data_IF_951332203076
#
_entry.id   IF_951332203076
#
_cell.length_a   1.000
_cell.length_b   1.000
_cell.length_c   1.000
_cell.angle_alpha   90.00
_cell.angle_beta   90.00
_cell.angle_gamma   90.00
#
_symmetry.space_group_name_H-M   'P 1'
#
loop_
_entity.id
_entity.type
_entity.pdbx_description
1 polymer ?
#
# COMPACT_ATOMS: atom_id res chain seq x y z
N UNK A 1 -20.65 8.76 14.21
CA UNK A 1 -20.00 9.65 13.58
C UNK A 1 -18.31 9.72 15.01
N UNK A 2 -17.95 8.00 14.74
CA UNK A 2 -16.57 7.87 15.94
C UNK A 2 -15.53 8.68 15.37
N UNK A 3 -14.72 9.60 16.80
CA UNK A 3 -13.46 10.23 16.42
C UNK A 3 -12.40 9.51 16.11
N UNK A 4 -11.96 9.62 14.69
CA UNK A 4 -11.50 8.93 14.06
C UNK A 4 -9.74 9.17 14.40
N UNK A 5 -8.80 8.61 14.83
CA UNK A 5 -7.53 8.82 16.31
C UNK A 5 -6.88 9.60 14.97
N UNK A 6 -6.17 10.52 15.31
CA UNK A 6 -5.32 11.17 14.45
C UNK A 6 -3.91 10.50 14.19
N UNK A 7 -3.94 10.21 13.01
CA UNK A 7 -2.68 9.28 12.34
C UNK A 7 -1.63 10.43 12.93
N UNK A 8 -0.65 9.84 13.57
CA UNK A 8 0.65 10.77 13.49
C UNK A 8 1.96 10.24 12.83
N UNK A 9 2.15 10.54 12.23
CA UNK A 9 3.69 10.47 11.59
C UNK A 9 4.80 10.67 11.71
N UNK A 10 5.49 10.61 13.00
CA UNK A 10 7.11 11.70 13.19
C UNK A 10 7.91 11.43 12.07
N UNK A 11 8.60 12.66 11.73
CA UNK A 11 9.45 12.58 10.85
C UNK A 11 10.87 11.82 11.03
N UNK A 12 10.97 11.60 12.20
CA UNK A 12 12.10 10.68 13.22
C UNK A 12 11.91 9.13 13.15
N UNK A 13 10.56 9.02 12.23
CA UNK A 13 10.16 7.12 12.25
C UNK A 13 10.94 6.50 11.46
N UNK A 14 11.27 5.33 12.45
CA UNK A 14 12.42 4.12 12.11
C UNK A 14 13.77 4.74 12.37
N UNK A 15 14.19 5.80 12.93
CA UNK A 15 15.62 6.11 13.58
C UNK A 15 15.58 5.77 14.95
N UNK A 16 16.64 5.55 15.57
CA UNK A 16 17.04 5.08 17.03
C UNK A 16 16.81 5.98 17.82
N UNK A 17 16.15 5.40 19.11
CA UNK A 17 15.54 6.16 20.63
C UNK A 17 16.53 6.95 21.36
N UNK A 18 17.81 6.99 21.00
CA UNK A 18 19.56 7.33 21.94
C UNK A 18 19.31 8.63 21.02
N UNK A 19 19.28 10.34 21.56
CA UNK A 19 19.00 11.46 21.11
C UNK A 19 20.48 11.75 20.14
N UNK A 20 21.72 11.22 20.38
CA UNK A 20 22.76 11.64 19.50
C UNK A 20 22.70 10.72 18.15
N UNK A 21 22.30 10.08 18.18
CA UNK A 21 22.45 8.55 16.89
C UNK A 21 21.19 9.30 16.14
N UNK A 22 20.39 9.75 16.63
CA UNK A 22 19.15 10.06 15.93
C UNK A 22 19.27 11.55 15.07
N UNK A 23 19.80 12.35 15.98
CA UNK A 23 20.14 13.73 15.75
C UNK A 23 20.82 13.51 14.09
N UNK A 24 22.29 12.74 14.02
CA UNK A 24 23.00 12.58 12.81
C UNK A 24 22.20 11.60 11.89
N UNK A 25 21.26 10.91 12.10
CA UNK A 25 20.35 9.82 11.13
C UNK A 25 19.88 11.26 10.68
N UNK A 26 18.94 11.75 11.40
CA UNK A 26 18.10 12.95 10.66
C UNK A 26 19.09 13.84 10.03
N UNK A 27 20.01 14.47 10.16
CA UNK A 27 21.12 14.78 9.57
C UNK A 27 21.32 14.27 8.53
N UNK A 28 21.73 13.15 7.74
CA UNK A 28 21.78 12.64 7.18
C UNK A 28 20.40 12.65 5.85
N UNK A 29 19.76 11.89 6.64
CA UNK A 29 18.10 11.80 5.97
C UNK A 29 18.01 12.88 5.29
N UNK A 30 18.00 14.29 5.69
CA UNK A 30 17.44 15.29 5.27
C UNK A 30 18.40 15.54 4.25
N UNK A 31 19.98 15.08 3.67
CA UNK A 31 20.41 15.63 2.83
C UNK A 31 19.45 14.68 0.97
N UNK A 32 19.30 13.40 1.44
CA UNK A 32 18.86 12.37 0.52
C UNK A 32 17.32 12.77 0.55
N UNK A 33 16.95 12.93 1.24
CA UNK A 33 15.28 12.91 1.15
C UNK A 33 14.76 12.79 -0.07
N UNK A 34 15.26 14.37 -0.56
CA UNK A 34 14.49 14.82 -1.52
C UNK A 34 14.83 14.34 -3.02
N UNK A 35 16.44 13.36 -2.86
CA UNK A 35 16.59 12.99 -4.08
C UNK A 35 15.87 12.29 -5.05
N UNK A 36 16.22 12.05 -6.54
CA UNK A 36 15.28 11.50 -6.74
C UNK A 36 14.99 10.00 -7.42
N UNK A 37 14.17 9.30 -7.01
CA UNK A 37 14.03 7.90 -6.51
C UNK A 37 14.16 7.37 -8.14
N UNK A 38 16.22 6.67 -8.12
CA UNK A 38 16.19 5.40 -9.08
C UNK A 38 15.71 3.81 -8.78
N UNK A 39 14.17 3.70 -9.54
CA UNK A 39 13.95 2.43 -9.41
C UNK A 39 14.03 1.45 -10.47
N UNK A 40 15.15 0.79 -10.40
CA UNK A 40 15.93 0.12 -11.30
C UNK A 40 15.14 -1.07 -11.62
N UNK A 41 14.35 -1.59 -10.81
CA UNK A 41 13.77 -2.97 -10.89
C UNK A 41 11.89 -2.57 -10.22
N UNK A 42 11.60 -3.14 -11.28
CA UNK A 42 9.82 -3.36 -10.27
C UNK A 42 8.89 -3.83 -11.58
N UNK A 43 7.61 -3.88 -11.22
CA UNK A 43 6.47 -4.38 -11.58
C UNK A 43 4.99 -3.70 -11.82
N UNK A 44 5.38 -2.14 -11.78
CA UNK A 44 4.06 -1.36 -12.34
C UNK A 44 4.12 -1.69 -13.46
N UNK A 45 2.55 -1.96 -14.01
CA UNK A 45 2.20 -2.35 -15.03
C UNK A 45 2.13 -0.66 -16.10
N UNK A 46 2.66 -0.78 -17.25
CA UNK A 46 3.59 -0.04 -18.06
C UNK A 46 2.51 1.07 -18.60
N UNK A 47 1.03 0.15 -18.70
CA UNK A 47 -0.07 0.63 -19.17
C UNK A 47 -0.52 2.48 -18.65
N UNK A 48 0.13 1.93 -17.03
CA UNK A 48 -0.39 3.39 -16.21
C UNK A 48 0.75 4.18 -16.56
N UNK A 49 1.70 4.52 -17.61
CA UNK A 49 2.68 5.69 -18.20
C UNK A 49 2.82 5.98 -19.44
N UNK A 50 1.77 4.54 -20.43
CA UNK A 50 1.43 4.55 -21.49
C UNK A 50 -0.02 5.39 -22.18
N UNK A 51 -0.91 4.82 -21.67
CA UNK A 51 -2.34 5.22 -21.60
C UNK A 51 -2.92 6.35 -21.45
N UNK A 52 -2.76 7.77 -21.86
CA UNK A 52 -3.67 8.60 -21.40
C UNK A 52 -4.60 8.84 -20.41
N UNK A 53 -5.72 7.70 -20.67
CA UNK A 53 -7.06 7.62 -20.25
C UNK A 53 -7.32 6.34 -18.72
N UNK A 54 -5.84 5.69 -18.75
CA UNK A 54 -5.88 5.00 -17.45
C UNK A 54 -6.28 5.93 -15.99
N UNK A 55 -6.92 4.78 -14.89
CA UNK A 55 -6.90 5.54 -14.19
C UNK A 55 -6.73 4.24 -12.76
N UNK A 56 -6.40 4.65 -11.93
CA UNK A 56 -5.99 3.88 -10.92
C UNK A 56 -7.40 3.40 -10.32
N UNK A 57 -8.62 3.29 -10.54
CA UNK A 57 -9.78 2.37 -10.13
C UNK A 57 -10.08 3.07 -8.85
N UNK A 58 -10.70 2.40 -8.06
CA UNK A 58 -11.30 2.52 -6.93
C UNK A 58 -9.91 1.96 -5.55
N UNK A 59 -10.01 2.20 -4.53
CA UNK A 59 -8.89 2.33 -3.31
C UNK A 59 -8.40 0.58 -3.12
N UNK A 60 -9.85 -0.02 -3.45
CA UNK A 60 -9.73 -1.96 -3.40
C UNK A 60 -8.92 -2.16 -4.24
N UNK A 61 -9.12 -1.84 -5.86
CA UNK A 61 -8.10 -2.35 -6.86
C UNK A 61 -6.76 -1.55 -6.94
N UNK A 62 -6.42 -0.49 -6.22
CA UNK A 62 -4.96 0.39 -5.97
C UNK A 62 -4.08 -0.52 -4.74
N UNK A 63 -4.56 -0.73 -3.44
CA UNK A 63 -4.46 -1.01 -2.16
C UNK A 63 -4.52 -2.73 -2.13
N UNK A 64 -5.13 -3.24 -2.22
CA UNK A 64 -6.30 -4.20 -1.42
C UNK A 64 -5.82 -5.74 -2.83
N UNK A 65 -6.61 -5.35 -3.67
CA UNK A 65 -6.77 -6.00 -4.85
C UNK A 65 -5.03 -7.25 -5.33
N UNK A 66 -4.48 -6.01 -5.90
CA UNK A 66 -3.00 -6.50 -6.11
C UNK A 66 -2.22 -6.72 -5.47
N UNK A 67 -2.26 -6.47 -4.05
CA UNK A 67 -1.24 -6.59 -3.18
C UNK A 67 -1.17 -7.42 -2.13
N UNK A 68 -0.24 -8.84 -2.84
CA UNK A 68 -0.27 -10.17 -2.17
C UNK A 68 0.16 -9.89 -0.65
N UNK A 69 1.07 -8.68 0.02
CA UNK A 69 1.24 -8.75 1.21
C UNK A 69 -0.15 -8.38 1.98
N UNK A 70 -0.87 -7.78 1.41
CA UNK A 70 -2.37 -7.47 2.64
C UNK A 70 -3.26 -8.58 2.22
N UNK A 71 -3.25 -8.97 0.97
CA UNK A 71 -4.21 -10.10 0.87
C UNK A 71 -3.66 -11.62 1.87
N UNK A 72 -2.45 -12.09 1.76
CA UNK A 72 -1.76 -13.25 2.91
C UNK A 72 -2.24 -12.81 4.54
N UNK A 73 -1.78 -11.16 5.34
CA UNK A 73 -2.47 -11.15 6.11
C UNK A 73 -3.59 -11.20 6.48
N UNK A 74 -4.39 -11.01 5.75
CA UNK A 74 -6.57 -11.02 5.49
C UNK A 74 -6.47 -12.43 5.63
N UNK A 75 -5.93 -12.72 4.61
CA UNK A 75 -6.27 -14.81 4.62
C UNK A 75 -6.20 -15.58 5.91
N UNK A 76 -4.81 -15.15 6.20
CA UNK A 76 -4.19 -15.32 7.55
C UNK A 76 -5.59 -15.15 9.00
N UNK A 77 -6.13 -14.64 8.66
CA UNK A 77 -7.26 -13.90 10.11
C UNK A 77 -8.42 -15.00 9.59
N UNK A 78 -8.41 -15.90 8.51
CA UNK A 78 -9.88 -16.51 8.18
C UNK A 78 -10.57 -15.64 7.12
N UNK A 79 -10.10 -14.65 6.39
CA UNK A 79 -10.59 -13.21 5.37
C UNK A 79 -10.50 -14.44 3.91
N UNK A 80 -11.69 -15.68 3.47
CA UNK A 80 -11.33 -15.96 1.78
C UNK A 80 -11.45 -14.95 0.86
N UNK A 81 -10.43 -15.26 -0.28
CA UNK A 81 -9.80 -14.14 -1.43
C UNK A 81 -10.94 -13.84 -1.80
N UNK A 82 -11.91 -14.88 -2.35
CA UNK A 82 -12.68 -14.41 -2.60
C UNK A 82 -13.95 -13.45 -2.18
N UNK A 83 -13.81 -13.08 -1.07
CA UNK A 83 -14.48 -11.86 -0.71
C UNK A 83 -13.97 -10.37 -1.09
N UNK A 84 -12.58 -10.61 -1.10
CA UNK A 84 -11.79 -9.36 -1.79
C UNK A 84 -11.32 -9.18 -2.89
N UNK A 85 -12.25 -9.94 -4.01
CA UNK A 85 -12.39 -9.82 -5.35
C UNK A 85 -11.25 -10.77 -5.88
N UNK A 86 -10.67 -11.26 -5.19
CA UNK A 86 -9.65 -12.28 -6.01
C UNK A 86 -10.07 -13.25 -7.04
N UNK A 87 -9.91 -12.82 -8.30
CA UNK A 87 -9.96 -14.30 -9.33
C UNK A 87 -10.06 -15.37 -8.97
N UNK A 88 -11.07 -16.18 -8.86
CA UNK A 88 -10.92 -18.22 -8.94
C UNK A 88 -10.47 -18.35 -10.16
N UNK A 89 -9.34 -19.70 -10.45
CA UNK A 89 -9.20 -20.43 -11.42
C UNK A 89 -10.43 -21.48 -11.81
N UNK A 90 -11.36 -21.78 -10.67
CA UNK A 90 -12.40 -22.66 -11.13
C UNK A 90 -13.30 -21.50 -11.65
N UNK A 91 -13.29 -20.14 -11.86
CA UNK A 91 -14.20 -19.08 -12.29
C UNK A 91 -15.75 -18.96 -11.76
N UNK A 92 -15.63 -19.42 -10.43
CA UNK A 92 -16.62 -19.01 -9.55
C UNK A 92 -16.86 -17.63 -9.33
N UNK A 93 -17.96 -17.30 -8.48
CA UNK A 93 -18.10 -16.13 -7.88
C UNK A 93 -17.09 -15.43 -7.09
N UNK A 94 -16.76 -13.96 -6.89
CA UNK A 94 -16.36 -13.04 -6.03
C UNK A 94 -16.52 -11.89 -5.99
N UNK A 95 -16.37 -10.94 -4.97
CA UNK A 95 -16.80 -10.43 -4.37
C UNK A 95 -16.67 -8.77 -5.27
N UNK A 96 -17.73 -7.96 -6.19
CA UNK A 96 -17.83 -7.36 -7.29
C UNK A 96 -17.58 -5.92 -6.44
N UNK A 97 -18.34 -5.94 -5.18
CA UNK A 97 -18.25 -4.29 -4.40
C UNK A 97 -17.08 -4.00 -3.89
N UNK A 98 -16.41 -2.71 -4.66
CA UNK A 98 -15.07 -2.22 -3.97
C UNK A 98 -15.55 -1.57 -2.88
N UNK A 99 -16.70 -1.62 -2.45
CA UNK A 99 -16.71 -0.54 -1.10
C UNK A 99 -16.52 -2.13 0.26
N UNK A 100 -17.57 -2.92 0.03
CA UNK A 100 -17.58 -4.39 0.56
C UNK A 100 -16.35 -4.96 0.86
N UNK A 101 -15.37 -5.15 -0.42
CA UNK A 101 -13.95 -5.24 -0.10
C UNK A 101 -13.10 -4.36 0.50
N UNK A 102 -13.73 -3.37 1.00
CA UNK A 102 -12.54 -2.31 1.50
C UNK A 102 -12.97 -2.33 3.47
N UNK A 103 -14.48 -2.84 3.21
CA UNK A 103 -15.21 -2.58 4.88
C UNK A 103 -14.35 -3.85 5.63
#
# INVERSE_FOLDING_TARGET
MTDRPKIFLPEDRYFGPEPGQKAVAMELYQQVANLPLICPHGHVDARLLADPDYTFGSPAELLIIPDHYVLRMLYSQGIPMEKLGIPRQDGGPVEQDHRQIWQ
#
